data_IF_981135993629
#
_entry.id   IF_981135993629
#
_cell.length_a   1.000
_cell.length_b   1.000
_cell.length_c   1.000
_cell.angle_alpha   90.00
_cell.angle_beta   90.00
_cell.angle_gamma   90.00
#
_symmetry.space_group_name_H-M   'P 1'
#
loop_
_entity.id
_entity.type
_entity.pdbx_description
1 polymer ?
#
# COMPACT_ATOMS: atom_id res chain seq x y z
N UNK A 1 15.23 17.38 0.75
CA UNK A 1 14.87 16.50 1.24
C UNK A 1 14.25 15.87 0.23
N UNK A 2 14.14 14.47 -0.24
CA UNK A 2 13.01 14.35 -1.36
C UNK A 2 11.43 13.72 -1.31
N UNK A 3 10.70 13.66 -2.15
CA UNK A 3 9.15 13.04 -1.63
C UNK A 3 9.40 12.04 -0.32
N UNK A 4 10.23 10.89 -0.81
CA UNK A 4 9.97 9.54 -0.35
C UNK A 4 10.89 10.10 0.81
N UNK A 5 11.76 10.53 1.33
CA UNK A 5 12.17 11.05 2.61
C UNK A 5 11.05 11.60 3.60
N UNK A 6 10.15 12.66 2.42
CA UNK A 6 9.20 13.27 3.51
C UNK A 6 8.20 12.48 3.77
N UNK A 7 7.68 12.00 2.84
CA UNK A 7 6.91 10.07 3.25
C UNK A 7 7.07 9.54 4.29
N UNK A 8 8.54 9.05 4.16
CA UNK A 8 8.88 8.03 5.43
C UNK A 8 8.77 9.04 6.83
N UNK A 9 9.32 10.39 6.40
CA UNK A 9 8.78 10.99 8.17
C UNK A 9 7.79 11.16 8.82
N UNK A 10 6.89 11.34 7.85
CA UNK A 10 4.95 11.86 8.17
C UNK A 10 4.56 10.60 8.68
N UNK A 11 5.01 9.75 7.64
CA UNK A 11 4.30 7.97 8.67
C UNK A 11 4.98 8.00 9.70
N UNK A 12 6.01 8.20 9.94
CA UNK A 12 6.70 7.99 11.51
C UNK A 12 6.13 8.87 12.51
N UNK A 13 5.87 10.14 12.15
CA UNK A 13 5.77 11.30 12.93
C UNK A 13 4.39 10.76 13.24
N UNK A 14 3.30 10.08 12.54
CA UNK A 14 1.88 9.64 13.13
C UNK A 14 1.88 8.23 13.53
N UNK A 15 3.25 7.45 13.35
CA UNK A 15 3.73 6.04 14.52
C UNK A 15 2.79 5.34 13.58
N UNK A 16 2.51 5.53 11.97
CA UNK A 16 1.48 4.31 11.41
C UNK A 16 2.28 3.07 11.03
N UNK A 17 3.73 3.42 11.61
CA UNK A 17 4.54 1.85 10.84
C UNK A 17 4.64 0.67 12.13
N UNK A 18 3.73 0.03 12.24
CA UNK A 18 3.43 -1.12 13.38
C UNK A 18 5.02 -1.95 13.86
N UNK A 19 5.82 -1.79 12.51
CA UNK A 19 7.54 -2.23 13.44
C UNK A 19 8.25 -1.32 12.61
N UNK A 20 9.17 -1.90 13.30
CA UNK A 20 10.82 -1.49 12.18
C UNK A 20 11.18 -2.65 11.23
N UNK A 21 10.05 -3.78 11.54
CA UNK A 21 10.37 -4.58 10.21
C UNK A 21 9.69 -4.41 9.15
N UNK A 22 8.05 -3.65 9.28
CA UNK A 22 7.27 -3.17 8.92
C UNK A 22 7.82 -1.78 8.01
N UNK A 23 8.34 -0.97 8.92
CA UNK A 23 9.14 -0.20 7.87
C UNK A 23 10.23 -0.47 7.28
N UNK A 24 10.78 -1.17 7.26
CA UNK A 24 12.15 -1.85 6.33
C UNK A 24 11.36 -1.95 5.68
N UNK A 25 10.38 -3.10 4.90
CA UNK A 25 9.99 -3.85 3.92
C UNK A 25 9.06 -2.51 3.38
N UNK A 26 8.78 -1.76 3.82
CA UNK A 26 8.11 -0.33 3.12
C UNK A 26 9.02 0.42 1.99
N UNK A 27 10.54 0.60 2.81
CA UNK A 27 11.25 1.48 2.20
C UNK A 27 12.27 0.82 1.61
N UNK A 28 12.15 -0.57 1.51
CA UNK A 28 12.69 -1.52 0.34
C UNK A 28 11.95 -1.36 -1.03
N UNK A 29 10.41 -1.77 -0.68
CA UNK A 29 9.67 -1.79 -1.69
C UNK A 29 9.51 -0.34 -2.33
N UNK A 30 9.65 1.22 -1.64
CA UNK A 30 9.28 2.08 -2.31
C UNK A 30 10.92 3.00 -3.12
N UNK A 31 12.23 2.18 -2.65
CA UNK A 31 13.43 2.90 -3.37
C UNK A 31 13.27 1.11 -4.77
N UNK A 32 12.43 0.08 -4.86
CA UNK A 32 12.21 -0.72 -6.08
C UNK A 32 11.83 0.32 -7.23
N UNK A 33 10.92 1.04 -6.69
CA UNK A 33 10.12 1.60 -7.66
C UNK A 33 9.73 3.60 -7.92
N UNK A 34 10.07 3.88 -6.70
CA UNK A 34 10.01 5.64 -6.98
C UNK A 34 10.63 6.34 -8.03
N UNK A 35 11.45 5.63 -8.97
CA UNK A 35 11.17 6.41 -10.33
C UNK A 35 10.73 5.64 -10.98
N UNK A 36 10.04 4.75 -11.37
CA UNK A 36 9.20 4.37 -12.48
C UNK A 36 8.45 4.57 -12.98
N UNK A 37 7.91 4.63 -14.26
CA UNK A 37 6.78 5.43 -14.66
C UNK A 37 5.54 5.34 -14.25
N UNK A 38 5.22 3.99 -13.42
CA UNK A 38 3.66 3.56 -12.63
C UNK A 38 3.92 4.21 -11.56
N UNK A 39 4.54 4.61 -11.08
CA UNK A 39 4.67 5.00 -9.43
C UNK A 39 3.57 6.28 -9.25
N UNK A 40 2.98 5.90 -8.22
CA UNK A 40 2.12 6.97 -7.99
C UNK A 40 1.65 7.15 -6.08
N UNK A 41 0.85 7.60 -5.68
CA UNK A 41 0.31 8.31 -4.69
C UNK A 41 -0.23 6.54 -4.02
N UNK A 42 -0.94 6.36 -5.04
CA UNK A 42 -1.64 5.05 -4.59
C UNK A 42 -1.01 3.74 -4.38
N UNK A 43 0.10 3.41 -5.44
CA UNK A 43 0.94 2.94 -5.25
C UNK A 43 1.63 2.51 -4.16
N UNK A 44 2.30 4.03 -3.36
CA UNK A 44 2.83 3.97 -2.38
C UNK A 44 1.80 3.54 -0.91
N UNK A 45 0.73 3.88 -1.20
CA UNK A 45 -0.11 3.22 -0.08
C UNK A 45 -0.35 1.71 -0.36
N UNK A 46 -0.20 1.12 -1.34
CA UNK A 46 -0.20 -0.29 -1.85
C UNK A 46 0.84 -0.74 -0.85
N UNK A 47 2.36 -0.05 -1.30
CA UNK A 47 3.42 -0.32 -0.82
C UNK A 47 3.23 -0.84 0.97
N UNK A 48 2.58 0.54 1.59
CA UNK A 48 2.49 0.78 2.90
C UNK A 48 1.34 -0.79 3.52
N UNK A 49 0.67 -1.09 2.91
CA UNK A 49 -0.09 -2.50 3.22
C UNK A 49 0.30 -3.44 3.19
N UNK A 50 1.13 -3.80 1.67
CA UNK A 50 2.05 -5.24 1.53
C UNK A 50 3.26 -5.31 2.47
N UNK A 51 3.97 -4.63 2.90
CA UNK A 51 5.04 -4.26 3.72
C UNK A 51 4.62 -5.00 5.41
N UNK A 52 3.10 -5.35 5.41
CA UNK A 52 2.97 -5.80 7.15
C UNK A 52 3.24 -7.36 7.08
N UNK A 53 3.46 -7.81 6.27
CA UNK A 53 3.74 -9.47 6.33
C UNK A 53 4.60 -9.68 4.88
N UNK A 54 5.47 -10.64 5.49
CA UNK A 54 5.98 -11.31 4.19
C UNK A 54 5.51 -11.65 3.08
N UNK A 55 4.57 -12.60 3.01
CA UNK A 55 3.95 -12.63 2.69
C UNK A 55 3.56 -12.05 1.19
N UNK A 56 2.53 -11.44 1.76
CA UNK A 56 2.33 -10.37 1.03
C UNK A 56 3.45 -9.13 0.54
N UNK A 57 4.09 -9.00 0.92
CA UNK A 57 5.27 -8.08 0.72
C UNK A 57 6.12 -8.97 -0.96
N UNK A 58 6.14 -10.38 -0.33
CA UNK A 58 7.17 -10.78 -1.84
C UNK A 58 5.66 -10.99 -2.67
N UNK A 59 4.53 -11.25 -2.62
CA UNK A 59 3.69 -11.29 -3.58
C UNK A 59 3.84 -10.12 -4.09
N UNK A 60 3.83 -9.05 -3.62
CA UNK A 60 3.94 -7.21 -4.27
C UNK A 60 5.23 -7.08 -5.15
N UNK A 61 6.18 -7.07 -4.58
CA UNK A 61 7.32 -7.42 -4.99
C UNK A 61 7.54 -7.91 -6.63
N UNK A 62 6.90 -9.14 -6.28
CA UNK A 62 6.90 -10.16 -7.74
C UNK A 62 5.97 -9.42 -8.89
N UNK A 63 4.85 -8.62 -8.46
CA UNK A 63 3.90 -7.92 -9.42
C UNK A 63 5.01 -6.77 -9.90
N UNK A 64 5.42 -5.80 -9.17
CA UNK A 64 6.56 -4.79 -9.31
C UNK A 64 7.19 -5.11 -10.49
N UNK A 65 8.15 -6.07 -9.87
CA UNK A 65 9.28 -6.39 -11.07
C UNK A 65 8.67 -7.17 -12.46
N UNK A 66 7.61 -7.37 -12.07
CA UNK A 66 6.80 -7.90 -13.76
C UNK A 66 6.72 -6.41 -14.46
N UNK A 67 6.10 -5.08 -13.50
CA UNK A 67 5.79 -4.05 -14.15
C UNK A 67 7.08 -3.44 -14.59
N UNK A 68 8.07 -3.53 -14.05
CA UNK A 68 9.53 -3.08 -14.30
C UNK A 68 10.01 -3.65 -15.59
N UNK A 69 9.87 -5.12 -15.87
CA UNK A 69 10.37 -5.86 -17.02
C UNK A 69 9.66 -5.70 -18.07
N UNK A 70 8.50 -5.23 -18.08
CA UNK A 70 7.23 -5.19 -18.96
C UNK A 70 7.63 -3.29 -19.34
N UNK A 71 8.22 -2.64 -18.77
CA UNK A 71 8.28 -0.77 -18.63
C UNK A 71 7.00 -0.34 -18.66
N UNK A 72 6.04 -0.83 -17.50
CA UNK A 72 4.44 -0.32 -17.58
C UNK A 72 4.86 1.39 -17.11
N UNK A 73 3.75 1.65 -17.53
CA UNK A 73 3.35 3.47 -17.96
C UNK A 73 2.56 3.47 -16.72
N UNK A 74 1.33 2.39 -16.05
CA UNK A 74 0.62 2.42 -15.40
C UNK A 74 0.22 1.50 -14.28
N UNK A 75 -0.80 1.61 -13.54
CA UNK A 75 -1.04 1.17 -12.65
C UNK A 75 -1.89 -0.30 -13.20
N UNK A 76 -2.34 -0.72 -14.55
CA UNK A 76 -3.36 -1.21 -14.38
C UNK A 76 -2.66 -3.38 -14.48
N UNK A 77 -1.73 -3.06 -14.66
CA UNK A 77 -1.39 -4.80 -13.91
C UNK A 77 -1.46 -4.61 -12.37
N UNK A 78 -1.23 -3.58 -11.66
CA UNK A 78 -1.45 -4.18 -9.78
C UNK A 78 -3.54 -4.10 -9.77
N UNK A 79 -3.86 -3.10 -10.24
CA UNK A 79 -5.07 -3.31 -10.21
C UNK A 79 -5.90 -4.34 -10.79
N UNK A 80 -5.43 -4.75 -12.14
CA UNK A 80 -5.64 -6.81 -12.17
C UNK A 80 -5.63 -7.14 -11.63
N UNK A 81 -4.44 -7.66 -10.71
CA UNK A 81 -4.29 -8.38 -9.58
C UNK A 81 -5.30 -8.05 -8.86
N UNK A 82 -5.17 -7.12 -8.24
CA UNK A 82 -6.10 -6.59 -6.66
C UNK A 82 -7.42 -6.93 -7.14
N UNK A 83 -8.56 -7.27 -8.30
CA UNK A 83 -9.48 -7.23 -9.12
C UNK A 83 -9.71 -9.03 -8.85
N UNK A 84 -8.87 -9.68 -9.16
CA UNK A 84 -8.74 -10.94 -9.84
C UNK A 84 -7.91 -11.79 -8.34
N UNK A 85 -7.60 -11.15 -7.30
CA UNK A 85 -6.88 -12.42 -5.86
C UNK A 85 -8.31 -13.10 -5.07
N UNK A 86 -7.97 -14.02 -5.50
CA UNK A 86 -8.60 -14.74 -4.18
C UNK A 86 -8.48 -14.70 -3.23
N UNK A 87 -9.33 -14.43 -2.47
CA UNK A 87 -8.61 -13.96 -0.58
C UNK A 87 -9.71 -14.83 0.06
N UNK A 88 -9.25 -15.35 1.64
CA UNK A 88 -9.67 -15.74 2.75
C UNK A 88 -11.17 -14.43 3.13
N UNK A 89 -12.09 -14.99 3.40
CA UNK A 89 -13.10 -13.92 3.85
C UNK A 89 -12.23 -13.07 4.86
N UNK A 90 -11.46 -13.64 5.62
CA UNK A 90 -10.84 -13.06 6.99
C UNK A 90 -9.77 -11.68 6.17
N UNK A 91 -9.30 -12.32 5.32
CA UNK A 91 -8.05 -11.08 4.65
C UNK A 91 -9.23 -10.26 3.75
N UNK A 92 -10.23 -10.67 3.27
CA UNK A 92 -10.72 -9.67 2.13
C UNK A 92 -10.96 -8.37 2.16
N UNK A 93 -11.64 -7.90 3.45
CA UNK A 93 -11.20 -6.42 3.77
C UNK A 93 -10.32 -5.98 3.60
N UNK A 94 -9.42 -6.36 4.09
CA UNK A 94 -7.57 -5.36 4.09
C UNK A 94 -7.76 -5.39 2.64
N UNK A 95 -7.79 -6.35 1.78
CA UNK A 95 -7.68 -6.17 0.30
C UNK A 95 -7.98 -5.47 -0.86
N UNK A 96 -9.88 -5.30 0.31
CA UNK A 96 -10.57 -4.44 -0.88
C UNK A 96 -9.79 -2.88 -0.82
N UNK A 97 -9.47 -2.46 0.62
CA UNK A 97 -8.90 -1.45 1.19
C UNK A 97 -7.39 -1.22 -0.26
N UNK A 98 -6.93 -2.13 -0.32
CA UNK A 98 -5.41 -1.89 -1.60
C UNK A 98 -6.33 -1.69 -2.53
N UNK A 99 -7.35 -2.09 -3.07
CA UNK A 99 -8.47 -2.46 -4.33
C UNK A 99 -8.74 -1.01 -4.20
N UNK A 100 -9.60 -0.47 -2.99
CA UNK A 100 -9.65 1.29 -3.54
C UNK A 100 -9.02 1.96 -3.59
N UNK A 101 -7.90 2.06 -3.19
CA UNK A 101 -6.73 3.26 -2.84
C UNK A 101 -6.47 3.15 -4.77
N UNK A 102 -6.09 2.06 -5.75
CA UNK A 102 -5.85 2.08 -7.33
C UNK A 102 -6.84 2.64 -7.77
N UNK A 103 -8.16 1.93 -7.55
CA UNK A 103 -9.78 2.56 -8.17
C UNK A 103 -10.38 3.79 -8.09
N UNK A 104 -9.79 4.45 -6.94
CA UNK A 104 -10.51 5.46 -6.43
C UNK A 104 -9.17 6.60 -6.32
N UNK A 105 -8.38 6.81 -7.12
CA UNK A 105 -6.77 7.75 -6.93
C UNK A 105 -7.60 9.41 -6.17
N UNK A 106 -6.87 9.40 -5.23
CA UNK A 106 -6.96 10.82 -4.12
C UNK A 106 -8.08 10.43 -3.39
N UNK A 107 -8.47 9.66 -3.28
CA UNK A 107 -9.34 9.33 -2.69
C UNK A 107 -9.46 8.37 -1.44
N UNK A 108 -9.56 8.34 0.03
CA UNK A 108 -9.43 7.89 1.16
C UNK A 108 -10.28 7.30 1.21
N UNK A 109 -10.65 5.54 1.62
CA UNK A 109 -11.75 5.28 2.18
C UNK A 109 -12.26 5.54 3.72
N UNK A 110 -13.93 5.44 3.42
CA UNK A 110 -14.25 6.00 4.81
C UNK A 110 -14.10 4.91 6.12
N UNK A 111 -13.27 5.42 7.19
CA UNK A 111 -12.96 4.37 8.29
C UNK A 111 -14.44 3.80 8.46
N UNK A 112 -15.89 3.17 8.19
CA UNK A 112 -16.63 2.69 8.01
C UNK A 112 -16.14 1.16 7.44
N UNK A 113 -15.03 1.31 7.03
CA UNK A 113 -14.42 0.16 6.28
C UNK A 113 -13.69 -0.77 7.43
N UNK A 114 -13.16 -0.18 8.37
CA UNK A 114 -12.58 -0.87 9.97
C UNK A 114 -13.63 -1.49 10.59
N UNK A 115 -15.00 -1.26 10.45
CA UNK A 115 -15.84 -1.89 11.08
C UNK A 115 -16.35 -3.90 10.48
N UNK A 116 -15.56 -3.76 9.40
CA UNK A 116 -15.64 -5.02 8.55
C UNK A 116 -14.85 -5.91 8.67
N UNK A 117 -13.44 -5.78 8.87
CA UNK A 117 -12.07 -5.72 9.91
C UNK A 117 -12.29 -7.08 10.51
N UNK A 118 -11.13 -8.18 10.38
CA UNK A 118 -11.16 -8.73 11.84
C UNK A 118 -10.01 -7.69 12.73
N UNK A 119 -10.68 -8.34 14.22
CA UNK A 119 -9.93 -7.03 14.99
C UNK A 119 -8.43 -7.64 14.99
N UNK A 120 -7.94 -7.82 14.75
CA UNK A 120 -6.30 -8.38 14.33
C UNK A 120 -6.14 -7.46 13.33
N UNK A 121 -6.49 -7.24 12.03
CA UNK A 121 -6.31 -6.41 10.89
C UNK A 121 -6.77 -4.53 11.33
N UNK A 122 -7.32 -4.69 12.48
CA UNK A 122 -7.83 -3.12 12.79
C UNK A 122 -6.62 -2.43 12.73
N UNK A 123 -5.77 -2.50 13.44
CA UNK A 123 -4.24 -1.78 13.25
C UNK A 123 -3.99 -1.26 12.28
N UNK A 124 -3.65 -2.22 11.42
CA UNK A 124 -3.02 -2.80 10.22
C UNK A 124 -3.68 -1.00 8.90
N UNK A 125 -5.17 -1.52 9.18
CA UNK A 125 -6.60 -0.78 8.43
C UNK A 125 -6.51 0.78 8.82
N UNK A 126 -6.06 1.43 10.05
CA UNK A 126 -6.37 2.10 10.69
C UNK A 126 -4.82 3.15 10.12
N UNK A 127 -4.16 2.48 10.45
CA UNK A 127 -2.67 3.38 9.58
C UNK A 127 -2.58 3.44 8.35
N UNK A 128 -3.26 2.46 7.69
CA UNK A 128 -3.23 2.59 6.43
C UNK A 128 -3.92 3.48 5.67
N UNK A 129 -5.48 3.94 6.22
CA UNK A 129 -6.14 4.79 6.08
C UNK A 129 -5.66 6.43 6.41
N UNK A 130 -4.86 6.57 7.85
CA UNK A 130 -4.27 7.59 7.73
C UNK A 130 -3.27 7.63 7.19
N UNK A 131 -2.44 6.77 6.19
CA UNK A 131 -1.17 6.73 5.52
C UNK A 131 -1.70 7.26 4.30
N UNK A 132 -3.21 7.15 4.14
CA UNK A 132 -3.85 7.67 2.91
C UNK A 132 -4.24 8.88 3.19
N UNK A 133 -4.32 9.68 3.75
CA UNK A 133 -4.54 10.95 4.23
C UNK A 133 -2.90 11.95 4.11
N UNK A 134 -2.08 11.28 4.99
CA UNK A 134 -0.99 11.73 4.92
C UNK A 134 -0.34 11.80 3.48
N UNK A 135 -0.11 10.93 2.71
CA UNK A 135 -0.24 11.20 1.09
C UNK A 135 -0.51 11.55 0.12
N UNK A 136 -2.04 11.76 0.60
CA UNK A 136 -3.02 12.52 -0.25
C UNK A 136 -2.65 13.87 0.16
N UNK A 137 -2.22 14.82 0.93
CA UNK A 137 -2.08 16.17 1.05
C UNK A 137 -0.42 16.38 0.84
N UNK A 138 0.28 15.40 0.33
CA UNK A 138 1.66 15.74 0.52
C UNK A 138 2.42 16.28 -1.25
#
# INVERSE_FOLDING_TARGET
MDWRDYCIDEIAKHRCFVSALHKKRFIEMFDMVQEEPFFTKEVCKCLFLAAWDRKYTNEIESVLQEMIDKNAMDTAILVNRARNKVVSPYEAEIYKLERSFLENPGETPDESCLMKLSAAWIPLGDCALQVSEILDRL
#
